data_IF_622855393957
#
_entry.id   IF_622855393957
#
_cell.length_a   1.000
_cell.length_b   1.000
_cell.length_c   1.000
_cell.angle_alpha   90.00
_cell.angle_beta   90.00
_cell.angle_gamma   90.00
#
_symmetry.space_group_name_H-M   'P 1'
#
loop_
_entity.id
_entity.type
_entity.pdbx_description
1 polymer ?
#
# COMPACT_ATOMS: atom_id res chain seq x y z
N UNK A 1 25.59 -57.67 -13.15
CA UNK A 1 26.34 -56.94 -11.86
C UNK A 1 25.49 -55.56 -12.12
N UNK A 2 25.22 -54.80 -11.32
CA UNK A 2 24.37 -53.51 -11.29
C UNK A 2 25.35 -52.78 -12.48
N UNK A 3 24.97 -51.57 -12.93
CA UNK A 3 25.49 -50.56 -12.57
C UNK A 3 24.19 -49.22 -13.22
N UNK A 4 23.55 -49.05 -11.97
CA UNK A 4 23.36 -47.77 -10.70
C UNK A 4 22.49 -46.37 -12.08
N UNK A 5 21.30 -46.54 -11.95
CA UNK A 5 21.08 -45.30 -12.29
C UNK A 5 20.98 -43.94 -11.78
N UNK A 6 21.96 -42.89 -12.37
CA UNK A 6 22.45 -41.90 -11.77
C UNK A 6 22.29 -40.55 -12.72
N UNK A 7 21.42 -40.34 -13.26
CA UNK A 7 21.16 -39.27 -14.23
C UNK A 7 19.52 -39.02 -13.93
N UNK A 8 18.90 -38.70 -12.73
CA UNK A 8 17.60 -37.71 -12.83
C UNK A 8 17.92 -36.41 -11.79
N UNK A 9 18.60 -36.37 -10.80
CA UNK A 9 19.12 -35.98 -10.09
C UNK A 9 19.63 -33.76 -10.43
N UNK A 10 20.31 -33.99 -11.63
CA UNK A 10 20.32 -32.83 -12.48
C UNK A 10 19.72 -31.84 -12.83
N UNK A 11 18.73 -32.52 -13.72
CA UNK A 11 17.58 -32.09 -14.57
C UNK A 11 16.17 -31.62 -13.60
N UNK A 12 16.33 -32.15 -12.32
CA UNK A 12 15.19 -31.88 -11.29
C UNK A 12 15.95 -30.51 -10.55
N UNK A 13 17.27 -30.57 -10.51
CA UNK A 13 17.66 -29.11 -9.76
C UNK A 13 17.33 -27.95 -10.90
N UNK A 14 17.67 -28.18 -12.28
CA UNK A 14 17.46 -27.03 -13.44
C UNK A 14 15.95 -26.48 -13.22
N UNK A 15 14.95 -27.72 -12.72
CA UNK A 15 13.41 -27.17 -13.35
C UNK A 15 12.93 -26.23 -11.80
N UNK A 16 13.84 -26.52 -10.53
CA UNK A 16 13.29 -26.02 -9.53
C UNK A 16 14.51 -24.48 -10.04
N UNK A 17 14.79 -23.33 -10.34
CA UNK A 17 15.42 -22.72 -10.36
C UNK A 17 14.57 -21.45 -11.27
N UNK A 18 13.87 -22.13 -12.12
CA UNK A 18 12.36 -21.26 -13.03
C UNK A 18 11.06 -20.84 -12.56
N UNK A 19 10.90 -21.47 -11.51
CA UNK A 19 9.44 -21.00 -10.65
C UNK A 19 9.84 -19.59 -9.47
N UNK A 20 10.86 -19.28 -9.49
CA UNK A 20 10.88 -17.84 -9.15
C UNK A 20 10.48 -16.60 -9.95
N UNK A 21 9.20 -17.03 -10.74
CA UNK A 21 8.67 -15.58 -11.60
C UNK A 21 8.07 -14.88 -10.39
N UNK A 22 8.59 -14.08 -9.64
CA UNK A 22 7.88 -13.02 -8.91
C UNK A 22 6.82 -12.23 -9.20
N UNK A 23 5.48 -12.30 -10.26
CA UNK A 23 4.91 -11.70 -10.28
C UNK A 23 5.13 -10.18 -9.81
N UNK A 24 6.04 -9.41 -10.34
CA UNK A 24 5.65 -7.74 -9.87
C UNK A 24 4.45 -7.31 -10.09
N UNK A 25 3.36 -7.13 -9.78
CA UNK A 25 1.73 -6.82 -10.08
C UNK A 25 2.25 -5.66 -10.52
N UNK A 26 1.11 -5.31 -11.36
CA UNK A 26 1.47 -3.70 -12.27
C UNK A 26 0.38 -2.64 -11.30
N UNK A 27 0.52 -1.67 -10.94
CA UNK A 27 -0.95 -0.66 -10.25
C UNK A 27 -2.13 -1.11 -11.61
N UNK A 28 -3.26 -1.15 -11.34
CA UNK A 28 -3.98 -0.54 -11.50
C UNK A 28 -5.21 0.09 -10.87
N UNK A 29 -5.43 1.38 -11.79
CA UNK A 29 -6.52 2.12 -11.23
C UNK A 29 -7.68 1.55 -10.78
N UNK A 30 -8.34 1.68 -9.84
CA UNK A 30 -9.62 1.21 -9.71
C UNK A 30 -10.84 1.50 -10.39
N UNK A 31 -11.86 0.67 -11.20
CA UNK A 31 -12.88 1.43 -12.25
C UNK A 31 -13.45 2.50 -11.21
N UNK A 32 -14.08 3.42 -11.96
CA UNK A 32 -14.11 4.43 -11.57
C UNK A 32 -13.91 5.19 -10.79
N UNK A 33 -12.63 5.30 -10.45
CA UNK A 33 -12.08 6.17 -9.56
C UNK A 33 -11.11 7.54 -9.94
N UNK A 34 -11.23 8.78 -9.43
CA UNK A 34 -11.01 9.44 -10.22
C UNK A 34 -9.27 10.19 -9.16
N UNK A 35 -8.50 10.38 -10.13
CA UNK A 35 -6.90 11.26 -9.38
C UNK A 35 -7.72 12.32 -9.52
N UNK A 36 -6.89 12.47 -7.93
CA UNK A 36 -6.80 14.11 -6.82
C UNK A 36 -5.42 14.79 -6.76
N UNK A 37 -5.39 15.16 -7.90
CA UNK A 37 -3.90 15.92 -7.93
C UNK A 37 -3.62 16.86 -6.53
N UNK A 38 -4.66 17.63 -6.67
CA UNK A 38 -4.48 18.37 -5.36
C UNK A 38 -4.17 17.69 -3.56
N UNK A 39 -4.16 16.79 -4.11
CA UNK A 39 -3.91 15.47 -2.69
C UNK A 39 -2.82 14.67 -2.69
N UNK A 40 -2.20 14.68 -3.65
CA UNK A 40 -0.79 14.21 -3.92
C UNK A 40 0.39 14.78 -4.69
N UNK A 41 1.19 13.88 -4.95
CA UNK A 41 2.25 14.53 -5.77
C UNK A 41 2.95 15.61 -5.55
N UNK A 42 3.15 15.95 -4.06
CA UNK A 42 4.52 16.75 -4.38
C UNK A 42 4.60 17.10 -2.09
N UNK A 43 5.43 16.78 -1.60
CA UNK A 43 5.65 16.64 -0.30
C UNK A 43 4.89 17.14 0.80
N UNK A 44 3.87 18.43 -0.07
CA UNK A 44 3.33 19.45 0.55
C UNK A 44 1.70 18.68 0.58
N UNK A 45 1.30 17.84 0.11
CA UNK A 45 0.48 17.26 0.19
C UNK A 45 0.23 16.79 1.46
N UNK A 46 -1.54 16.51 2.61
CA UNK A 46 -1.51 16.54 3.34
C UNK A 46 -1.78 15.09 3.63
N UNK A 47 -2.02 13.97 2.77
CA UNK A 47 -1.95 12.83 2.98
C UNK A 47 -0.65 11.74 2.73
N UNK A 48 0.01 12.75 1.61
CA UNK A 48 1.38 12.91 1.60
C UNK A 48 2.52 12.84 2.77
N UNK A 49 2.60 13.90 3.70
CA UNK A 49 3.07 14.73 5.14
C UNK A 49 2.83 13.62 5.72
N UNK A 50 1.19 12.88 5.89
CA UNK A 50 1.05 11.83 6.91
C UNK A 50 1.50 10.58 7.09
N UNK A 51 2.03 10.17 5.26
CA UNK A 51 2.57 9.09 5.16
C UNK A 51 4.24 9.22 5.28
N UNK A 52 4.83 10.30 4.87
CA UNK A 52 6.61 10.72 5.11
C UNK A 52 6.63 10.58 6.55
N UNK A 53 5.69 11.11 7.36
CA UNK A 53 5.91 11.24 8.82
C UNK A 53 5.82 9.84 9.45
N UNK A 54 4.89 9.16 8.72
CA UNK A 54 4.57 7.59 9.13
C UNK A 54 5.57 6.54 8.68
N UNK A 55 6.49 6.95 7.83
CA UNK A 55 7.47 5.93 7.28
C UNK A 55 8.74 6.82 7.63
N UNK A 56 8.79 7.99 7.92
CA UNK A 56 10.36 8.21 8.12
C UNK A 56 11.32 8.98 6.98
N UNK A 57 10.24 8.97 5.66
CA UNK A 57 10.58 9.02 3.86
C UNK A 57 10.21 10.66 3.48
N UNK A 58 11.45 11.70 3.39
CA UNK A 58 11.13 12.85 3.03
C UNK A 58 10.64 13.11 1.90
N UNK A 59 10.80 11.90 0.55
CA UNK A 59 10.79 12.33 -0.86
C UNK A 59 9.49 11.24 -1.36
N UNK A 60 8.69 10.73 -0.35
CA UNK A 60 7.45 9.59 -0.78
C UNK A 60 6.84 10.48 -1.57
N UNK A 61 6.85 10.46 -2.56
CA UNK A 61 6.02 10.79 -3.88
C UNK A 61 4.85 10.03 -3.51
N UNK A 62 3.26 10.55 -3.88
CA UNK A 62 2.19 9.60 -4.04
C UNK A 62 1.21 9.79 -5.18
N UNK A 63 0.92 8.93 -5.44
CA UNK A 63 -0.78 9.44 -6.48
C UNK A 63 -2.06 8.92 -5.90
N UNK A 64 -2.81 10.30 -5.83
CA UNK A 64 -4.54 9.52 -4.83
C UNK A 64 -5.27 9.88 -5.93
N UNK A 65 -5.91 8.87 -5.79
CA UNK A 65 -7.38 8.34 -6.79
C UNK A 65 -8.28 8.28 -5.13
N UNK A 66 -9.52 8.80 -5.35
CA UNK A 66 -10.82 8.71 -4.90
C UNK A 66 -12.32 8.37 -5.27
N UNK A 67 -12.93 7.07 -5.04
CA UNK A 67 -14.09 6.68 -5.43
C UNK A 67 -15.47 6.66 -4.16
N UNK A 68 -16.44 7.05 -4.81
CA UNK A 68 -17.63 6.56 -3.76
C UNK A 68 -17.97 5.25 -3.07
N UNK A 69 -17.61 4.22 -3.91
CA UNK A 69 -17.47 2.76 -3.74
C UNK A 69 -17.26 2.38 -2.02
N UNK A 70 -17.61 1.47 -1.39
CA UNK A 70 -17.65 1.35 0.12
C UNK A 70 -16.05 0.68 -0.10
N UNK A 71 -15.54 0.69 1.26
CA UNK A 71 -14.10 0.41 1.49
C UNK A 71 -13.68 -1.08 0.97
N UNK A 72 -15.08 -1.76 1.34
CA UNK A 72 -14.44 -3.11 1.52
C UNK A 72 -14.35 -3.47 -0.18
N UNK A 73 -15.06 -3.18 -0.95
CA UNK A 73 -15.12 -3.53 -2.25
C UNK A 73 -13.69 -3.24 -2.97
N UNK A 74 -13.09 -1.72 -2.69
CA UNK A 74 -11.39 -1.33 -3.20
C UNK A 74 -10.87 -2.21 -2.51
N UNK A 75 -10.72 -2.69 -1.08
CA UNK A 75 -9.98 -3.50 -0.47
C UNK A 75 -9.74 -4.92 -1.28
N UNK A 76 -11.06 -5.31 -1.70
CA UNK A 76 -11.19 -7.14 -2.74
C UNK A 76 -10.55 -6.81 -3.84
N UNK A 77 -10.44 -5.68 -4.39
CA UNK A 77 -9.99 -5.33 -5.74
C UNK A 77 -8.45 -5.37 -5.81
N UNK A 78 -7.85 -4.71 -4.78
CA UNK A 78 -6.18 -4.93 -4.35
C UNK A 78 -5.88 -5.98 -3.82
N UNK A 79 -6.75 -7.01 -3.20
CA UNK A 79 -6.23 -7.93 -2.60
C UNK A 79 -6.44 -8.90 -3.57
N UNK A 80 -6.79 -8.97 -4.77
CA UNK A 80 -6.62 -10.22 -6.29
C UNK A 80 -5.58 -9.39 -6.63
N UNK A 81 -5.05 -8.26 -6.87
CA UNK A 81 -3.40 -8.39 -7.57
C UNK A 81 -2.15 -7.53 -6.62
N UNK A 82 -2.16 -8.36 -5.43
CA UNK A 82 -1.48 -7.90 -4.03
C UNK A 82 -1.34 -8.68 -2.73
N UNK A 83 -0.14 -8.73 -2.54
CA UNK A 83 -0.10 -9.11 -1.01
C UNK A 83 -0.76 -7.95 0.14
N UNK A 84 -1.85 -8.40 0.58
CA UNK A 84 -1.96 -7.57 1.63
C UNK A 84 -1.02 -7.59 3.18
N UNK A 85 -0.73 -6.37 3.36
CA UNK A 85 0.17 -6.25 4.33
C UNK A 85 -0.32 -6.24 5.99
N UNK A 86 0.01 -7.07 6.93
CA UNK A 86 -0.98 -6.98 8.31
C UNK A 86 0.00 -6.00 8.82
N UNK A 87 -0.65 -4.67 9.04
CA UNK A 87 -0.45 -3.61 10.11
C UNK A 87 0.00 -3.89 11.54
N UNK A 88 0.09 -5.52 11.98
CA UNK A 88 0.18 -5.92 13.22
C UNK A 88 1.33 -5.54 13.75
N UNK A 89 2.02 -4.62 13.83
CA UNK A 89 3.05 -3.84 14.07
C UNK A 89 3.34 -2.38 14.55
N UNK A 90 2.27 -2.05 12.98
CA UNK A 90 1.27 -0.64 13.42
C UNK A 90 0.64 -0.59 14.25
N UNK A 91 -0.12 -1.15 14.02
CA UNK A 91 -1.81 -1.15 15.00
C UNK A 91 -1.07 -0.91 16.20
N UNK A 92 -0.29 -2.12 16.98
CA UNK A 92 0.17 -2.39 18.34
C UNK A 92 0.82 -0.74 18.84
N UNK A 93 1.28 0.53 18.05
CA UNK A 93 2.09 1.15 17.90
C UNK A 93 1.10 2.40 18.45
N UNK A 94 -0.45 2.56 17.78
CA UNK A 94 -1.33 3.41 17.59
C UNK A 94 -2.68 3.56 18.15
N UNK A 95 -3.04 2.49 18.94
CA UNK A 95 -3.80 2.47 19.39
C UNK A 95 -4.91 2.52 18.48
N UNK A 96 -6.60 1.93 18.98
CA UNK A 96 -7.65 2.48 17.91
C UNK A 96 -7.07 3.56 17.29
N UNK A 97 -7.11 4.50 16.02
CA UNK A 97 -7.11 5.62 15.69
C UNK A 97 -8.55 5.83 14.91
N UNK A 98 -9.10 5.81 15.87
CA UNK A 98 -10.76 6.87 16.02
C UNK A 98 -10.42 8.51 15.48
N UNK A 99 -11.39 8.84 14.27
CA UNK A 99 -10.94 10.17 14.23
C UNK A 99 -11.98 10.88 15.29
N UNK A 100 -11.68 12.38 15.08
CA UNK A 100 -13.04 13.12 16.00
C UNK A 100 -14.65 12.30 15.72
N UNK A 101 -15.13 12.75 16.72
CA UNK A 101 -16.51 12.49 16.45
C UNK A 101 -16.35 10.77 16.93
N UNK A 102 -15.94 10.22 17.05
CA UNK A 102 -15.90 8.45 17.49
C UNK A 102 -16.12 7.36 16.03
N UNK A 103 -15.65 7.57 14.93
CA UNK A 103 -16.11 7.02 13.76
C UNK A 103 -14.75 6.73 13.69
N UNK A 104 -14.53 5.20 12.96
CA UNK A 104 -13.33 4.58 13.24
C UNK A 104 -12.67 4.74 11.43
N UNK A 105 -11.46 5.06 11.66
CA UNK A 105 -10.61 5.36 10.57
C UNK A 105 -10.39 3.86 10.10
N UNK A 106 -10.59 3.40 8.94
CA UNK A 106 -10.56 2.41 7.94
C UNK A 106 -9.09 1.89 6.98
N UNK A 107 -8.17 1.55 7.30
CA UNK A 107 -6.89 1.16 6.49
C UNK A 107 -6.36 -0.22 5.96
N UNK A 108 -6.29 0.02 5.08
CA UNK A 108 -5.47 -1.17 4.13
C UNK A 108 -4.58 -1.21 3.37
N UNK A 109 -3.65 -2.04 3.70
CA UNK A 109 -1.98 -1.93 3.31
C UNK A 109 -1.82 -3.34 1.91
N UNK A 110 -1.21 -3.14 0.69
CA UNK A 110 -1.14 -4.09 -0.59
C UNK A 110 0.16 -3.69 -0.90
N UNK A 111 0.89 -4.66 -0.83
CA UNK A 111 1.98 -4.56 -1.74
C UNK A 111 2.45 -5.40 -3.12
N UNK A 112 2.36 -4.57 -4.03
CA UNK A 112 2.54 -4.88 -5.41
C UNK A 112 3.26 -5.77 -6.19
N UNK A 113 4.98 -5.44 -5.78
CA UNK A 113 5.78 -5.80 -6.04
C UNK A 113 6.44 -7.16 -5.36
N UNK A 114 5.62 -7.97 -4.83
CA UNK A 114 6.29 -9.31 -3.84
C UNK A 114 7.02 -8.63 -2.93
N UNK A 115 7.45 -7.68 -2.43
CA UNK A 115 8.52 -7.17 -1.63
C UNK A 115 7.89 -7.72 -0.32
N UNK A 116 8.48 -8.38 1.03
CA UNK A 116 8.25 -8.51 2.37
C UNK A 116 7.55 -7.93 3.00
N UNK A 117 7.44 -6.48 2.98
CA UNK A 117 6.99 -5.46 3.80
C UNK A 117 6.70 -4.13 3.12
N UNK A 118 6.11 -3.05 3.65
CA UNK A 118 6.13 -1.51 3.13
C UNK A 118 7.31 -0.90 3.11
N UNK A 119 8.49 -0.86 4.21
CA UNK A 119 9.89 -0.40 4.03
C UNK A 119 11.01 -0.73 2.71
N UNK A 120 10.84 -2.34 2.37
CA UNK A 120 11.35 -2.64 1.17
C UNK A 120 10.73 -2.92 0.16
N UNK A 121 9.63 -2.74 0.07
CA UNK A 121 8.48 -2.56 -1.17
C UNK A 121 8.62 -1.31 -2.00
N UNK A 122 8.64 -1.40 -3.35
CA UNK A 122 8.89 0.03 -4.18
C UNK A 122 7.71 0.51 -4.86
N UNK A 123 6.70 -0.55 -4.75
CA UNK A 123 4.79 -0.26 -5.53
C UNK A 123 3.97 -0.81 -4.17
N UNK A 124 3.79 0.20 -3.57
CA UNK A 124 2.19 -0.46 -2.83
C UNK A 124 1.12 0.39 -2.46
N UNK A 125 0.11 0.29 -2.37
CA UNK A 125 -1.29 1.23 -2.05
C UNK A 125 -1.86 0.53 -0.90
N UNK A 126 -2.15 1.94 -0.70
CA UNK A 126 -2.97 2.04 0.66
C UNK A 126 -4.52 2.37 0.35
N UNK A 127 -5.20 1.81 1.05
CA UNK A 127 -6.63 1.94 0.79
C UNK A 127 -6.86 2.48 2.42
N UNK A 128 -7.55 3.54 2.32
CA UNK A 128 -8.28 4.58 3.63
C UNK A 128 -9.64 4.66 3.11
N UNK A 129 -10.68 4.75 4.26
CA UNK A 129 -12.04 5.53 4.15
C UNK A 129 -12.04 6.04 5.74
N UNK A 130 -12.70 7.05 6.31
CA UNK A 130 -12.93 7.96 5.20
C UNK A 130 -11.54 8.71 4.40
N UNK A 131 -12.08 9.95 3.45
CA UNK A 131 -10.89 10.46 2.39
C UNK A 131 -10.45 11.22 3.88
N UNK A 132 -9.49 11.58 4.03
CA UNK A 132 -9.08 12.42 5.47
C UNK A 132 -8.09 13.73 4.13
N UNK A 133 -8.65 14.63 4.09
CA UNK A 133 -8.22 15.69 3.57
C UNK A 133 -6.81 17.02 4.09
N UNK A 134 -7.23 16.84 4.95
CA UNK A 134 -6.31 17.57 6.30
C UNK A 134 -6.07 17.25 7.20
N UNK A 135 -4.91 16.80 7.90
CA UNK A 135 -4.38 16.84 9.04
C UNK A 135 -3.41 17.59 9.80
N UNK A 136 -4.39 18.25 10.86
CA UNK A 136 -3.57 19.29 12.11
C UNK A 136 -3.15 18.66 12.96
N UNK A 137 -1.71 19.48 13.66
CA UNK A 137 -1.22 18.51 14.90
C UNK A 137 0.05 17.54 14.55
N UNK A 138 0.70 17.20 15.14
CA UNK A 138 1.90 16.59 15.18
C UNK A 138 1.47 14.93 15.82
N UNK A 139 1.70 13.68 15.97
CA UNK A 139 2.27 12.33 16.72
C UNK A 139 0.25 12.30 17.23
N UNK A 140 0.38 12.33 18.76
CA UNK A 140 -0.72 12.05 19.41
C UNK A 140 -1.78 12.98 19.08
N UNK A 141 -1.82 14.48 18.89
CA UNK A 141 -2.61 15.51 19.20
C UNK A 141 -2.86 16.01 17.62
N UNK A 142 -3.27 14.50 16.92
CA UNK A 142 -3.95 14.93 15.17
C UNK A 142 -5.35 15.05 15.25
N UNK A 143 -5.80 16.02 14.98
CA UNK A 143 -6.77 16.55 14.64
C UNK A 143 -7.04 16.58 12.93
N UNK A 144 -8.10 15.92 12.62
CA UNK A 144 -8.92 15.45 11.40
C UNK A 144 -9.31 16.87 10.70
N UNK A 145 -8.92 17.24 9.91
CA UNK A 145 -9.75 18.30 8.83
C UNK A 145 -10.57 17.85 7.50
N UNK A 146 -11.60 18.66 6.95
CA UNK A 146 -12.22 18.06 5.92
C UNK A 146 -12.24 16.71 5.42
N UNK A 147 -12.82 15.99 6.29
CA UNK A 147 -13.22 14.48 6.40
C UNK A 147 -14.32 14.25 5.07
N UNK A 148 -14.53 13.44 4.42
CA UNK A 148 -15.44 13.21 3.28
C UNK A 148 -15.35 11.72 3.01
N UNK A 149 -16.72 11.02 3.41
CA UNK A 149 -17.09 10.03 2.90
C UNK A 149 -16.99 9.02 1.80
N UNK A 150 -15.59 9.12 1.25
CA UNK A 150 -14.73 8.82 -0.13
C UNK A 150 -14.07 7.68 0.36
N UNK A 151 -13.68 6.72 -0.57
CA UNK A 151 -12.92 5.90 -0.12
C UNK A 151 -11.43 6.41 -0.92
N UNK A 152 -10.54 6.86 -0.07
CA UNK A 152 -8.99 7.21 -0.89
C UNK A 152 -8.06 5.61 -1.36
N UNK A 153 -7.61 6.33 -2.72
CA UNK A 153 -6.65 4.98 -3.20
C UNK A 153 -4.97 5.93 -2.98
N UNK A 154 -4.25 5.70 -1.76
CA UNK A 154 -2.76 5.79 -2.42
C UNK A 154 -1.89 5.43 -2.35
N UNK A 155 -1.52 5.73 -3.86
CA UNK A 155 -0.33 4.99 -4.23
C UNK A 155 0.92 5.69 -4.13
N UNK A 156 1.92 4.34 -3.57
CA UNK A 156 3.05 5.10 -3.86
C UNK A 156 3.91 4.23 -4.73
N UNK A 157 4.72 4.70 -5.73
CA UNK A 157 5.27 4.20 -6.41
C UNK A 157 7.10 4.58 -6.56
N UNK A 158 7.84 3.95 -5.54
CA UNK A 158 9.20 4.41 -5.07
C UNK A 158 10.59 4.38 -6.50
N UNK A 159 9.83 3.70 -7.75
CA UNK A 159 10.69 3.75 -8.82
C UNK A 159 10.93 4.33 -9.88
N UNK A 160 9.60 5.08 -9.66
CA UNK A 160 9.28 6.70 -10.10
C UNK A 160 9.80 7.87 -9.62
N UNK A 161 10.78 7.56 -8.04
CA UNK A 161 10.90 9.12 -7.58
C UNK A 161 12.58 9.16 -7.27
N UNK A 162 13.36 8.38 -8.36
CA UNK A 162 14.46 8.25 -8.65
C UNK A 162 14.50 9.02 -10.28
N UNK A 163 14.80 10.46 -9.66
CA UNK A 163 15.03 11.43 -10.73
C UNK A 163 15.76 12.82 -10.14
#
# INVERSE_FOLDING_TARGET
MKLMHKLPLLFLLFFAVLLGTSFAGEFRVYPGAQQRNDLGGTASGPLERSLVEEFREENLKTLVYVTSDPFEKVVDFYAATGNRYRVGALERRRGKKLYSEGKKLEEAFFILDGAPDLWTSRLWVKVQNPLIEKVKGEALDREYQNIRNLTAIVLVDRRKSVQ
#
